data_IF_190804999896
#
_entry.id   IF_190804999896
#
_cell.length_a   1.000
_cell.length_b   1.000
_cell.length_c   1.000
_cell.angle_alpha   90.00
_cell.angle_beta   90.00
_cell.angle_gamma   90.00
#
_symmetry.space_group_name_H-M   'P 1'
#
loop_
_entity.id
_entity.type
_entity.pdbx_description
1 polymer ?
#
# COMPACT_ATOMS: atom_id res chain seq x y z
N UNK A 1 41.97 34.41 51.49
CA UNK A 1 41.07 35.10 51.44
C UNK A 1 40.54 35.50 50.38
N UNK A 2 41.31 35.39 49.42
CA UNK A 2 40.94 35.69 47.70
C UNK A 2 39.92 35.41 46.57
N UNK A 3 40.01 33.72 46.53
CA UNK A 3 39.50 32.88 45.68
C UNK A 3 37.48 32.89 45.32
N UNK A 4 37.23 33.49 46.64
CA UNK A 4 35.95 33.59 46.57
C UNK A 4 35.12 34.56 46.32
N UNK A 5 36.03 35.70 45.93
CA UNK A 5 35.70 37.61 45.33
C UNK A 5 35.84 37.09 43.49
N UNK A 6 36.38 36.69 43.07
CA UNK A 6 36.61 36.66 41.43
C UNK A 6 35.77 35.30 40.97
N UNK A 7 34.89 34.72 41.87
CA UNK A 7 34.11 33.53 41.33
C UNK A 7 32.78 34.87 41.01
N UNK A 8 31.86 35.64 42.07
CA UNK A 8 31.23 36.86 42.05
C UNK A 8 31.63 37.61 41.03
N UNK A 9 32.53 38.19 41.02
CA UNK A 9 32.06 38.90 39.76
C UNK A 9 32.66 38.37 38.45
N UNK A 10 33.09 37.19 38.15
CA UNK A 10 32.79 36.59 36.91
C UNK A 10 31.49 36.14 36.90
N UNK A 11 30.60 35.87 37.94
CA UNK A 11 28.96 35.52 38.11
C UNK A 11 28.48 37.41 37.16
N UNK A 12 28.72 37.98 38.33
CA UNK A 12 28.02 39.39 37.86
C UNK A 12 28.34 40.08 36.43
N UNK A 13 29.60 39.65 36.09
CA UNK A 13 30.34 40.03 34.65
C UNK A 13 29.33 39.45 33.42
N UNK A 14 29.24 38.19 33.75
CA UNK A 14 28.01 36.59 33.27
C UNK A 14 26.66 37.53 33.36
N UNK A 15 26.28 37.93 33.97
CA UNK A 15 24.89 37.87 34.32
C UNK A 15 24.56 38.79 34.30
N UNK A 16 25.52 40.34 33.94
CA UNK A 16 25.25 41.57 32.85
C UNK A 16 25.27 41.38 31.43
N UNK A 17 26.20 40.53 30.82
CA UNK A 17 26.44 40.29 29.55
C UNK A 17 25.02 39.85 29.03
N UNK A 18 24.91 38.66 29.63
CA UNK A 18 23.27 37.86 29.41
C UNK A 18 22.09 38.95 29.67
N UNK A 19 22.29 40.00 30.77
CA UNK A 19 20.82 40.73 30.20
C UNK A 19 20.71 41.60 29.23
N UNK A 20 21.98 41.87 28.97
CA UNK A 20 22.51 42.82 27.87
C UNK A 20 22.27 42.56 26.52
N UNK A 21 22.30 41.48 26.36
CA UNK A 21 21.46 40.21 25.31
C UNK A 21 20.08 40.91 25.26
N UNK A 22 19.76 41.10 24.00
CA UNK A 22 18.12 41.62 23.69
C UNK A 22 17.43 39.91 23.90
N UNK A 23 16.57 39.46 24.50
CA UNK A 23 15.72 38.50 24.23
C UNK A 23 15.10 38.76 22.60
N UNK A 24 16.09 37.65 22.16
CA UNK A 24 15.19 36.82 20.77
C UNK A 24 13.56 36.57 20.93
N UNK A 25 12.91 37.47 20.04
CA UNK A 25 11.23 37.22 19.96
C UNK A 25 11.25 36.46 18.81
N UNK A 26 10.42 35.49 19.18
CA UNK A 26 9.53 34.44 18.18
C UNK A 26 9.31 35.50 16.75
N UNK A 27 9.27 35.06 15.57
CA UNK A 27 8.48 35.94 14.70
C UNK A 27 7.18 35.64 15.10
N UNK A 28 6.06 36.79 14.88
CA UNK A 28 4.74 37.35 14.92
C UNK A 28 4.27 35.54 14.88
N UNK A 29 4.44 34.70 13.68
CA UNK A 29 3.78 34.10 13.18
C UNK A 29 4.48 32.71 13.28
N UNK A 30 5.39 32.58 14.19
CA UNK A 30 6.28 31.46 14.72
C UNK A 30 5.10 30.40 14.73
N UNK A 31 4.67 30.69 15.96
CA UNK A 31 3.03 29.42 15.98
C UNK A 31 2.41 28.77 14.82
N UNK A 32 2.25 29.78 13.59
CA UNK A 32 1.58 29.74 12.78
C UNK A 32 2.30 28.11 12.12
N UNK A 33 3.39 28.99 11.56
CA UNK A 33 4.48 28.31 10.84
C UNK A 33 4.99 27.33 11.62
N UNK A 34 5.04 26.96 12.65
CA UNK A 34 5.31 25.39 13.40
C UNK A 34 3.80 24.48 13.30
N UNK A 35 2.69 24.97 13.48
CA UNK A 35 1.46 24.20 13.21
C UNK A 35 1.46 24.26 11.66
N UNK A 36 1.57 24.75 11.06
CA UNK A 36 1.49 24.41 9.63
C UNK A 36 2.71 23.34 9.21
N UNK A 37 3.40 23.38 9.74
CA UNK A 37 4.33 22.28 9.23
C UNK A 37 3.81 21.04 10.17
N UNK A 38 3.82 20.41 11.34
CA UNK A 38 3.14 19.47 12.09
C UNK A 38 1.86 19.36 11.03
N UNK A 39 1.04 20.30 10.42
CA UNK A 39 0.05 19.54 10.02
C UNK A 39 0.19 18.95 8.66
N UNK A 40 1.24 19.22 7.84
CA UNK A 40 1.60 19.16 6.30
C UNK A 40 2.29 17.52 7.05
N UNK A 41 3.24 17.38 8.14
CA UNK A 41 3.95 16.40 8.20
C UNK A 41 2.86 15.13 8.89
N UNK A 42 2.25 15.39 9.79
CA UNK A 42 0.80 14.17 9.96
C UNK A 42 0.24 14.03 8.85
N UNK A 43 -0.31 15.03 8.17
CA UNK A 43 -0.93 14.69 6.44
C UNK A 43 -0.30 13.49 5.81
N UNK A 44 0.87 13.33 5.49
CA UNK A 44 1.74 13.03 4.95
C UNK A 44 2.15 11.32 5.01
N UNK A 45 1.52 11.57 6.70
CA UNK A 45 1.81 10.11 7.54
C UNK A 45 1.06 8.99 7.04
N UNK A 46 -0.44 10.15 7.29
CA UNK A 46 -1.88 9.32 7.11
C UNK A 46 -2.22 8.97 6.25
N UNK A 47 -1.94 9.49 4.71
CA UNK A 47 -2.56 9.92 3.11
C UNK A 47 -1.07 9.21 2.39
N UNK A 48 0.03 8.00 3.11
CA UNK A 48 0.64 7.26 2.45
C UNK A 48 -0.46 6.10 1.49
N UNK A 49 -0.44 6.34 0.27
CA UNK A 49 -1.06 5.71 -0.93
C UNK A 49 -1.13 4.27 -0.83
N UNK A 50 -1.57 3.55 0.47
CA UNK A 50 -1.36 2.30 0.29
C UNK A 50 -1.74 1.74 -1.17
N UNK A 51 -0.88 0.61 -1.95
CA UNK A 51 -1.73 0.35 -2.82
C UNK A 51 -3.08 -0.76 -2.51
N UNK A 52 -3.97 -0.74 -2.25
CA UNK A 52 -5.04 -1.89 -1.93
C UNK A 52 -5.16 -2.76 -1.98
N UNK A 53 -4.40 -3.54 -3.34
CA UNK A 53 -3.83 -4.57 -3.63
C UNK A 53 -2.89 -5.14 -3.37
N UNK A 54 -2.05 -5.36 -2.47
CA UNK A 54 -0.44 -5.97 -2.13
C UNK A 54 -0.17 -6.33 -3.66
N UNK A 55 1.24 -5.95 -4.67
CA UNK A 55 1.87 -6.26 -5.33
C UNK A 55 2.11 -8.12 -5.31
N UNK A 56 1.78 -8.72 -4.48
CA UNK A 56 1.80 -9.87 -4.56
C UNK A 56 0.28 -10.90 -5.48
N UNK A 57 -0.38 -9.92 -4.52
CA UNK A 57 -1.74 -10.07 -5.31
C UNK A 57 -2.12 -9.84 -6.53
N UNK A 58 -1.61 -9.21 -7.35
CA UNK A 58 -1.34 -8.89 -8.30
C UNK A 58 -0.57 -10.00 -9.14
N UNK A 59 0.48 -10.90 -8.82
CA UNK A 59 1.01 -11.91 -9.36
C UNK A 59 0.09 -12.72 -9.58
N UNK A 60 -0.72 -13.25 -8.46
CA UNK A 60 -1.34 -14.16 -8.05
C UNK A 60 -2.54 -13.96 -9.02
N UNK A 61 -3.43 -12.98 -9.42
CA UNK A 61 -4.27 -11.96 -10.51
C UNK A 61 -4.04 -12.66 -11.59
N UNK A 62 -3.12 -12.25 -12.07
CA UNK A 62 -2.52 -12.29 -13.25
C UNK A 62 -2.07 -13.75 -13.57
N UNK A 63 -1.92 -14.25 -12.82
CA UNK A 63 -1.83 -16.11 -12.82
C UNK A 63 -2.85 -16.74 -12.67
N UNK A 64 -4.05 -16.45 -12.07
CA UNK A 64 -5.02 -17.02 -12.30
C UNK A 64 -5.67 -16.29 -14.06
N UNK A 65 -5.79 -15.26 -14.18
CA UNK A 65 -6.28 -14.92 -15.46
C UNK A 65 -5.65 -15.56 -16.73
N UNK A 66 -4.46 -15.85 -16.30
CA UNK A 66 -3.51 -17.00 -17.79
C UNK A 66 -4.47 -18.12 -17.66
N UNK A 67 -4.27 -18.87 -16.18
CA UNK A 67 -4.72 -20.00 -16.35
C UNK A 67 -6.34 -20.18 -17.37
N UNK A 68 -6.77 -19.22 -16.97
CA UNK A 68 -8.19 -19.09 -17.51
C UNK A 68 -8.59 -18.86 -19.09
N UNK A 69 -7.90 -18.32 -19.69
CA UNK A 69 -7.25 -18.17 -20.56
C UNK A 69 -6.99 -19.13 -21.34
N UNK A 70 -6.10 -20.15 -20.92
CA UNK A 70 -5.71 -21.16 -21.38
C UNK A 70 -6.78 -21.94 -21.13
N UNK A 71 -7.44 -22.24 -20.47
CA UNK A 71 -8.31 -23.74 -19.76
C UNK A 71 -9.67 -22.99 -21.05
N UNK A 72 -9.87 -22.12 -20.84
CA UNK A 72 -10.94 -21.55 -22.36
C UNK A 72 -10.34 -21.51 -24.04
N UNK A 73 -9.03 -21.55 -24.16
CA UNK A 73 -8.90 -21.49 -25.74
C UNK A 73 -8.35 -23.22 -25.87
N UNK A 74 -8.17 -24.23 -24.45
CA UNK A 74 -8.47 -25.85 -24.64
C UNK A 74 -9.81 -26.65 -24.89
N UNK A 75 -10.62 -25.24 -24.83
CA UNK A 75 -12.27 -25.79 -24.55
C UNK A 75 -12.70 -25.50 -26.62
N UNK A 76 -12.38 -24.61 -26.56
CA UNK A 76 -12.34 -23.82 -28.20
C UNK A 76 -11.61 -24.72 -28.96
N UNK A 77 -12.20 -25.55 -29.98
CA UNK A 77 -11.50 -26.49 -31.24
C UNK A 77 -11.49 -25.56 -32.29
N UNK A 78 -10.34 -24.34 -31.71
CA UNK A 78 -9.78 -23.30 -33.06
C UNK A 78 -8.35 -23.22 -33.22
N UNK A 79 -7.65 -23.90 -33.68
CA UNK A 79 -6.61 -24.31 -34.58
C UNK A 79 -5.62 -22.73 -34.73
N UNK A 80 -5.62 -22.07 -34.12
CA UNK A 80 -5.13 -20.64 -34.21
C UNK A 80 -4.45 -20.21 -33.22
N UNK A 81 -3.79 -21.53 -31.71
CA UNK A 81 -2.59 -21.04 -30.87
C UNK A 81 -1.77 -22.55 -30.58
N UNK A 82 -1.17 -22.24 -31.72
CA UNK A 82 -0.18 -23.37 -31.29
C UNK A 82 0.42 -23.22 -30.43
N UNK A 83 0.11 -23.12 -28.83
CA UNK A 83 0.98 -23.37 -27.79
C UNK A 83 1.79 -24.07 -27.49
N UNK A 84 3.14 -23.82 -27.27
CA UNK A 84 4.07 -25.23 -27.25
C UNK A 84 3.36 -26.06 -25.94
N UNK A 85 4.04 -27.27 -26.16
CA UNK A 85 3.51 -28.22 -25.31
C UNK A 85 4.04 -28.42 -23.78
N UNK A 86 4.23 -27.49 -23.08
CA UNK A 86 5.02 -27.03 -22.07
C UNK A 86 4.60 -28.56 -20.86
N UNK A 87 5.69 -29.96 -21.19
CA UNK A 87 6.12 -30.78 -20.72
C UNK A 87 5.87 -30.55 -19.24
N UNK A 88 4.70 -30.20 -18.17
CA UNK A 88 5.12 -29.78 -17.19
C UNK A 88 5.77 -30.79 -16.26
N UNK A 89 6.72 -31.72 -16.22
CA UNK A 89 6.85 -32.82 -15.95
C UNK A 89 7.00 -32.55 -14.22
N UNK A 90 7.31 -31.51 -13.41
CA UNK A 90 7.56 -31.32 -12.38
C UNK A 90 6.25 -31.22 -11.44
N UNK A 91 4.67 -31.35 -12.15
CA UNK A 91 3.73 -31.90 -11.33
C UNK A 91 3.29 -33.44 -11.48
N UNK A 92 4.05 -34.32 -11.45
CA UNK A 92 3.81 -35.44 -11.90
C UNK A 92 3.68 -36.04 -10.66
N UNK A 93 4.49 -35.62 -9.44
CA UNK A 93 4.69 -36.32 -8.22
C UNK A 93 4.08 -35.61 -7.19
N UNK A 94 2.80 -34.32 -7.32
CA UNK A 94 1.83 -33.92 -6.38
C UNK A 94 -0.14 -35.03 -7.02
N UNK A 95 0.17 -35.70 -5.96
CA UNK A 95 -0.67 -36.87 -6.12
C UNK A 95 -1.72 -35.78 -5.50
N UNK A 96 -2.65 -34.96 -6.23
CA UNK A 96 -3.73 -34.27 -6.17
C UNK A 96 -5.17 -35.30 -5.86
N UNK A 97 -5.95 -35.39 -4.58
CA UNK A 97 -6.95 -36.83 -4.79
C UNK A 97 -7.81 -36.01 -6.13
N UNK A 98 -8.20 -37.03 -6.66
CA UNK A 98 -9.08 -36.78 -7.70
C UNK A 98 -10.85 -36.71 -7.55
N UNK A 99 -10.58 -35.26 -6.44
CA UNK A 99 -11.88 -34.76 -6.27
C UNK A 99 -12.49 -33.84 -6.88
N UNK A 100 -11.99 -33.90 -8.45
CA UNK A 100 -12.25 -32.93 -9.55
C UNK A 100 -12.54 -33.86 -10.59
N UNK A 101 -12.20 -35.04 -10.89
CA UNK A 101 -12.36 -36.15 -11.72
C UNK A 101 -13.86 -36.12 -12.17
N UNK A 102 -15.00 -36.31 -11.29
CA UNK A 102 -16.29 -36.60 -11.56
C UNK A 102 -16.95 -35.22 -11.70
N UNK A 103 -16.60 -33.81 -11.49
CA UNK A 103 -17.32 -32.66 -11.61
C UNK A 103 -17.09 -32.45 -13.36
N UNK A 104 -18.33 -32.45 -13.93
CA UNK A 104 -18.58 -31.88 -15.18
C UNK A 104 -19.09 -30.45 -15.13
N UNK A 105 -18.46 -29.95 -15.10
CA UNK A 105 -18.67 -28.53 -15.06
C UNK A 105 -19.49 -27.79 -16.52
N UNK A 106 -20.93 -27.31 -16.20
CA UNK A 106 -21.58 -27.13 -17.47
C UNK A 106 -21.04 -25.27 -17.96
N UNK A 107 -20.78 -25.57 -19.46
CA UNK A 107 -20.28 -24.19 -20.15
C UNK A 107 -21.26 -23.19 -19.27
N UNK A 108 -22.52 -23.35 -19.01
CA UNK A 108 -23.11 -22.47 -18.16
C UNK A 108 -22.63 -21.87 -16.77
N UNK A 109 -22.20 -22.94 -16.02
CA UNK A 109 -21.29 -22.88 -14.81
C UNK A 109 -20.22 -21.78 -14.78
N UNK A 110 -19.64 -21.97 -15.73
CA UNK A 110 -18.03 -21.68 -16.37
C UNK A 110 -18.59 -19.83 -16.45
N UNK A 111 -19.59 -19.71 -17.48
CA UNK A 111 -19.65 -18.44 -17.75
C UNK A 111 -20.37 -17.67 -16.52
N UNK A 112 -21.01 -18.30 -15.81
CA UNK A 112 -21.74 -18.10 -14.43
C UNK A 112 -20.20 -17.33 -13.46
N UNK A 113 -19.48 -18.16 -13.57
CA UNK A 113 -18.32 -17.98 -12.23
C UNK A 113 -17.35 -17.00 -13.30
N UNK A 114 -17.41 -17.10 -14.63
CA UNK A 114 -16.38 -15.69 -14.41
C UNK A 114 -17.37 -14.32 -14.81
N UNK A 115 -18.47 -13.73 -15.12
CA UNK A 115 -19.40 -12.87 -14.58
C UNK A 115 -19.21 -13.09 -13.67
N UNK A 116 -19.25 -13.86 -12.35
CA UNK A 116 -19.35 -13.80 -10.76
C UNK A 116 -18.01 -13.10 -10.45
N UNK A 117 -17.01 -13.39 -11.36
CA UNK A 117 -15.42 -13.45 -10.68
C UNK A 117 -15.39 -11.30 -11.23
N UNK A 118 -15.71 -11.55 -12.19
CA UNK A 118 -15.78 -10.00 -12.80
C UNK A 118 -16.52 -9.18 -11.95
N UNK A 119 -17.65 -9.54 -11.50
CA UNK A 119 -18.72 -8.64 -10.38
C UNK A 119 -17.72 -8.32 -9.50
N UNK A 120 -17.48 -9.43 -9.03
CA UNK A 120 -16.23 -8.75 -7.58
C UNK A 120 -15.56 -7.54 -7.72
N UNK A 121 -14.92 -8.31 -8.85
CA UNK A 121 -13.78 -7.06 -9.20
C UNK A 121 -14.32 -5.59 -9.13
N UNK A 122 -15.50 -5.62 -9.99
CA UNK A 122 -16.47 -3.85 -9.94
C UNK A 122 -16.84 -3.52 -8.27
N UNK A 123 -17.42 -4.49 -7.97
CA UNK A 123 -17.74 -4.02 -5.87
C UNK A 123 -16.65 -3.91 -5.73
N UNK A 124 -15.28 -4.79 -5.53
CA UNK A 124 -14.41 -4.11 -4.53
C UNK A 124 -13.85 -2.49 -5.58
N UNK A 125 -13.64 -1.97 -6.18
CA UNK A 125 -13.82 -0.99 -7.09
C UNK A 125 -14.65 -0.06 -6.81
N UNK A 126 -15.90 -0.16 -7.06
CA UNK A 126 -17.02 0.68 -6.18
C UNK A 126 -16.50 1.23 -4.71
N UNK A 127 -16.36 -0.30 -4.17
CA UNK A 127 -16.06 0.24 -2.80
C UNK A 127 -14.59 0.66 -2.18
N UNK A 128 -13.89 0.65 -3.11
CA UNK A 128 -12.72 1.95 -3.15
C UNK A 128 -13.14 2.75 -3.24
N UNK A 129 -13.52 2.94 -4.31
CA UNK A 129 -13.89 4.68 -4.63
C UNK A 129 -14.60 5.12 -3.75
N UNK A 130 -15.83 4.30 -2.96
CA UNK A 130 -16.53 4.97 -1.71
C UNK A 130 -15.58 5.33 -0.95
N UNK A 131 -15.14 4.55 -0.61
CA UNK A 131 -14.04 4.45 0.95
C UNK A 131 -13.03 5.82 0.62
N UNK A 132 -12.48 5.60 -0.38
CA UNK A 132 -11.47 6.57 -0.92
C UNK A 132 -12.18 8.17 -0.80
N UNK A 133 -13.19 8.85 -1.64
CA UNK A 133 -13.81 9.93 -1.76
C UNK A 133 -14.72 10.67 0.06
N UNK A 134 -14.64 9.22 0.86
CA UNK A 134 -14.62 9.61 2.64
C UNK A 134 -13.95 9.85 3.07
N UNK A 135 -12.84 9.39 2.87
CA UNK A 135 -11.84 9.18 3.48
C UNK A 135 -10.56 10.60 3.51
N UNK A 136 -11.05 11.44 2.77
CA UNK A 136 -10.35 12.21 1.99
C UNK A 136 -11.32 13.80 2.25
N UNK A 137 -12.09 13.80 3.73
CA UNK A 137 -12.65 14.83 4.59
C UNK A 137 -10.91 15.13 5.02
#
# INVERSE_FOLDING_TARGET
>A
MGENKDIKELDAFTKKYINEIEAETPSIDFTANIMDAILKEEQSSIYKAAPLISKRVWFVLAGILAVSILFVSKGASSSWLQIPEIKMDYLSNIQLPNLFENITVSNLMLSACFFFTVMVFVQIYVLKNYFTKRLKM
#
